data_IF_194622396895
#
_entry.id   IF_194622396895
#
_cell.length_a   1.000
_cell.length_b   1.000
_cell.length_c   1.000
_cell.angle_alpha   90.00
_cell.angle_beta   90.00
_cell.angle_gamma   90.00
#
_symmetry.space_group_name_H-M   'P 1'
#
loop_
_entity.id
_entity.type
_entity.pdbx_description
1 polymer ?
#
# COMPACT_ATOMS: atom_id res chain seq x y z
N UNK A 1 -15.23 31.60 -50.95
CA UNK A 1 -14.80 30.27 -50.36
C UNK A 1 -14.76 30.52 -49.29
N UNK A 2 -15.15 29.79 -47.96
CA UNK A 2 -14.75 30.08 -46.90
C UNK A 2 -14.65 28.50 -46.57
N UNK A 3 -13.43 27.62 -45.55
CA UNK A 3 -13.28 26.45 -45.28
C UNK A 3 -14.11 26.12 -44.13
N UNK A 4 -14.99 24.87 -44.83
CA UNK A 4 -15.89 23.99 -43.84
C UNK A 4 -14.87 23.66 -42.75
N UNK A 5 -15.79 24.06 -41.47
CA UNK A 5 -15.40 23.78 -40.66
C UNK A 5 -14.96 22.14 -40.18
N UNK A 6 -13.73 21.45 -40.13
CA UNK A 6 -13.34 20.71 -39.18
C UNK A 6 -14.13 19.96 -38.12
N UNK A 7 -15.15 19.37 -38.11
CA UNK A 7 -16.43 18.17 -37.26
C UNK A 7 -14.49 17.60 -36.34
N UNK A 8 -14.45 18.07 -35.10
CA UNK A 8 -14.17 17.17 -34.20
C UNK A 8 -14.60 16.16 -33.69
N UNK A 9 -14.44 15.19 -33.69
CA UNK A 9 -15.01 14.22 -33.26
C UNK A 9 -15.14 14.01 -31.50
N UNK A 10 -16.54 14.26 -31.63
CA UNK A 10 -17.07 13.71 -29.79
C UNK A 10 -17.19 12.20 -29.59
N UNK A 11 -15.91 11.75 -29.04
CA UNK A 11 -15.84 10.50 -28.23
C UNK A 11 -17.03 10.42 -27.28
N UNK A 12 -17.76 9.93 -27.17
CA UNK A 12 -18.65 9.64 -25.75
C UNK A 12 -17.60 9.04 -25.16
N UNK A 13 -17.17 9.83 -24.06
CA UNK A 13 -16.71 9.54 -22.59
C UNK A 13 -17.63 9.04 -21.70
N UNK A 14 -17.86 7.55 -21.96
CA UNK A 14 -18.66 6.76 -20.85
C UNK A 14 -17.59 6.74 -19.58
N UNK A 15 -17.85 7.39 -18.87
CA UNK A 15 -16.79 7.40 -17.80
C UNK A 15 -17.60 6.05 -17.13
N UNK A 16 -16.95 5.33 -16.69
CA UNK A 16 -17.29 4.11 -15.83
C UNK A 16 -17.46 4.80 -14.31
N UNK A 17 -18.32 4.74 -13.82
CA UNK A 17 -18.67 5.30 -11.99
C UNK A 17 -18.30 3.94 -11.59
N UNK A 18 -17.47 3.71 -10.33
CA UNK A 18 -17.24 2.50 -9.17
C UNK A 18 -17.67 2.94 -7.89
N UNK A 19 -18.15 2.36 -7.26
CA UNK A 19 -18.15 2.97 -5.90
C UNK A 19 -17.41 1.60 -5.45
N UNK A 20 -17.08 1.98 -4.12
CA UNK A 20 -16.25 1.11 -3.25
C UNK A 20 -16.23 1.97 -1.88
N UNK A 21 -15.51 1.02 -0.85
CA UNK A 21 -15.34 1.60 0.39
C UNK A 21 -14.63 0.46 1.13
N UNK A 22 -13.74 1.41 2.29
CA UNK A 22 -12.25 0.20 2.60
C UNK A 22 -13.22 -0.11 4.57
N UNK A 23 -13.30 -1.30 4.28
CA UNK A 23 -13.99 -1.83 6.15
C UNK A 23 -13.43 -0.67 7.48
N UNK A 24 -14.00 -0.84 8.31
CA UNK A 24 -13.94 -0.01 9.58
C UNK A 24 -12.72 -0.74 10.26
N UNK A 25 -12.23 -1.90 9.53
CA UNK A 25 -11.60 -2.59 10.82
C UNK A 25 -10.07 -2.78 10.10
N UNK A 26 -10.34 -2.30 8.80
CA UNK A 26 -8.88 -1.86 8.31
C UNK A 26 -7.89 -0.38 8.00
N UNK A 27 -7.95 -0.03 9.35
CA UNK A 27 -7.36 1.03 9.76
C UNK A 27 -5.64 1.05 10.14
N UNK A 28 -5.26 2.23 9.60
CA UNK A 28 -3.66 2.48 10.29
C UNK A 28 -4.24 3.28 11.17
N UNK A 29 -3.66 4.84 10.89
CA UNK A 29 -4.41 6.07 11.96
C UNK A 29 -6.12 5.23 12.41
N UNK A 30 -6.04 5.70 13.50
CA UNK A 30 -7.49 5.54 14.58
C UNK A 30 -8.46 5.83 13.66
N UNK A 31 -8.31 6.53 12.82
CA UNK A 31 -9.58 7.18 11.95
C UNK A 31 -9.43 7.25 10.75
N UNK A 32 -8.87 6.39 10.00
CA UNK A 32 -8.30 6.52 8.47
C UNK A 32 -7.94 5.11 8.39
N UNK A 33 -8.02 4.59 6.72
CA UNK A 33 -7.43 3.48 6.26
C UNK A 33 -6.10 3.35 6.19
N UNK A 34 -5.37 2.02 6.91
CA UNK A 34 -4.06 1.71 6.21
C UNK A 34 -4.22 2.21 5.11
N UNK A 35 -2.89 2.85 4.63
CA UNK A 35 -2.29 3.10 3.00
C UNK A 35 -1.89 2.23 1.76
N UNK A 36 -2.26 1.08 2.11
CA UNK A 36 -1.82 -0.38 1.62
C UNK A 36 -2.75 -0.65 1.18
N UNK A 37 -3.78 -1.22 2.09
CA UNK A 37 -5.34 -1.31 2.10
C UNK A 37 -5.85 -0.45 1.50
N UNK A 38 -5.36 0.81 1.34
CA UNK A 38 -6.21 1.90 0.35
C UNK A 38 -6.08 1.84 -0.75
N UNK A 39 -4.80 2.27 -1.10
CA UNK A 39 -3.87 1.96 -2.19
C UNK A 39 -4.37 0.98 -3.11
N UNK A 40 -4.47 -0.57 -2.59
CA UNK A 40 -4.89 -1.99 -3.40
C UNK A 40 -6.46 -1.83 -3.42
N UNK A 41 -6.97 -1.31 -2.45
CA UNK A 41 -8.67 -1.33 -2.85
C UNK A 41 -8.98 -0.28 -4.15
N UNK A 42 -8.22 0.50 -4.45
CA UNK A 42 -8.20 1.55 -5.45
C UNK A 42 -7.58 1.13 -6.48
N UNK A 43 -6.48 0.59 -6.44
CA UNK A 43 -5.65 -0.27 -7.79
C UNK A 43 -6.53 -1.34 -8.20
N UNK A 44 -7.26 -2.00 -7.43
CA UNK A 44 -8.52 -2.80 -8.30
C UNK A 44 -9.46 -1.88 -9.45
N UNK A 45 -9.51 -0.95 -9.11
CA UNK A 45 -10.18 0.18 -10.13
C UNK A 45 -9.84 0.55 -11.34
N UNK A 46 -8.25 0.04 -12.05
CA UNK A 46 -7.15 0.37 -12.61
C UNK A 46 -7.53 -1.15 -13.66
N UNK A 47 -7.76 -1.46 -15.25
CA UNK A 47 -7.13 -2.02 -15.40
C UNK A 47 -5.90 -2.31 -16.17
N UNK A 48 -5.05 -2.62 -15.18
CA UNK A 48 -3.38 -2.48 -15.59
C UNK A 48 -3.22 -4.01 -14.23
N UNK A 49 -1.54 -4.64 -14.60
CA UNK A 49 -1.15 -5.80 -13.84
C UNK A 49 -0.22 -4.74 -12.93
N UNK A 50 0.41 -3.68 -13.57
CA UNK A 50 1.15 -2.46 -12.47
C UNK A 50 0.08 -1.32 -12.18
N UNK A 51 0.26 -1.30 -11.07
CA UNK A 51 -0.95 0.17 -10.30
C UNK A 51 0.29 0.98 -9.84
N UNK A 52 0.07 2.39 -10.35
CA UNK A 52 0.51 3.50 -9.21
C UNK A 52 -1.03 4.29 -8.59
N UNK A 53 -0.60 4.32 -7.51
CA UNK A 53 -1.74 5.23 -6.62
C UNK A 53 -1.29 5.93 -5.68
N UNK A 54 -1.80 7.05 -5.67
CA UNK A 54 -1.31 8.19 -4.61
C UNK A 54 -2.72 8.55 -4.02
N UNK A 55 -2.64 8.92 -2.86
CA UNK A 55 -3.38 9.57 -1.85
C UNK A 55 -2.71 10.59 -0.74
N UNK A 56 -4.07 11.61 -1.65
CA UNK A 56 -4.30 12.70 -0.90
C UNK A 56 -4.61 13.31 0.59
N UNK A 57 -4.00 12.40 0.93
CA UNK A 57 -4.54 12.05 2.37
C UNK A 57 -5.02 11.10 3.27
N UNK A 58 -5.37 11.25 4.51
CA UNK A 58 -6.05 10.44 4.87
C UNK A 58 -7.35 9.51 4.40
N UNK A 59 -7.59 8.75 4.29
CA UNK A 59 -8.57 8.23 3.09
C UNK A 59 -9.53 7.47 4.51
N UNK A 60 -11.16 7.40 4.01
CA UNK A 60 -11.79 7.31 4.96
C UNK A 60 -12.17 5.93 5.21
N UNK A 61 -12.21 5.60 6.52
CA UNK A 61 -12.80 4.02 6.82
C UNK A 61 -14.65 4.25 6.44
N UNK A 62 -15.12 2.99 6.29
CA UNK A 62 -16.54 3.10 6.38
C UNK A 62 -17.64 3.76 5.57
N UNK A 63 -17.05 4.57 4.21
CA UNK A 63 -17.54 5.44 3.90
C UNK A 63 -17.65 5.07 2.23
N UNK A 64 -18.83 5.45 1.62
CA UNK A 64 -18.60 5.54 -0.14
C UNK A 64 -17.95 6.38 -0.53
N UNK A 65 -16.76 5.33 -1.16
CA UNK A 65 -16.17 6.51 -1.93
C UNK A 65 -16.54 6.25 -3.79
N UNK A 66 -16.28 7.25 -4.48
CA UNK A 66 -16.46 7.16 -6.03
C UNK A 66 -15.21 7.09 -6.73
N UNK A 67 -14.93 6.05 -7.34
CA UNK A 67 -14.01 6.37 -8.25
C UNK A 67 -14.79 6.31 -9.60
N UNK A 68 -13.98 7.27 -10.20
CA UNK A 68 -14.35 8.00 -11.71
C UNK A 68 -13.59 7.90 -12.89
N UNK A 69 -13.43 6.90 -13.75
CA UNK A 69 -12.58 6.83 -15.20
C UNK A 69 -12.11 8.24 -15.49
N UNK A 70 -11.30 8.40 -15.81
CA UNK A 70 -10.91 9.88 -16.79
C UNK A 70 -10.11 10.02 -17.72
N UNK A 71 -9.84 8.61 -18.22
CA UNK A 71 -9.31 8.43 -19.49
C UNK A 71 -8.06 8.25 -19.23
N UNK A 72 -7.47 7.40 -20.26
CA UNK A 72 -5.80 6.66 -20.50
C UNK A 72 -5.81 5.47 -19.03
N UNK A 73 -6.96 4.91 -19.00
CA UNK A 73 -6.62 3.83 -18.15
C UNK A 73 -6.61 5.08 -16.34
N UNK A 74 -6.88 5.73 -16.08
CA UNK A 74 -6.40 6.51 -14.74
C UNK A 74 -8.02 7.00 -14.30
N UNK A 75 -7.98 7.11 -12.93
CA UNK A 75 -8.92 6.68 -12.21
C UNK A 75 -8.96 8.30 -10.79
N UNK A 76 -9.94 8.77 -10.78
CA UNK A 76 -10.33 9.84 -9.70
C UNK A 76 -10.78 9.26 -8.79
N UNK A 77 -10.42 9.25 -7.23
CA UNK A 77 -11.34 8.76 -6.23
C UNK A 77 -11.74 9.75 -5.34
N UNK A 78 -12.72 10.02 -4.93
CA UNK A 78 -13.69 11.40 -4.43
C UNK A 78 -14.40 10.75 -2.89
N UNK A 79 -14.04 11.63 -2.12
CA UNK A 79 -15.84 11.35 -0.87
C UNK A 79 -16.35 13.05 -1.05
N UNK A 80 -17.24 12.86 -1.61
CA UNK A 80 -18.12 14.13 -1.85
C UNK A 80 -17.34 14.59 -3.18
N UNK A 81 -17.03 16.25 -2.92
CA UNK A 81 -16.64 16.98 -3.77
C UNK A 81 -14.85 16.58 -3.58
N UNK A 82 -14.13 16.45 -2.12
CA UNK A 82 -13.15 16.08 -1.94
C UNK A 82 -12.05 14.97 -2.82
N UNK A 83 -11.21 15.48 -3.05
CA UNK A 83 -10.62 14.21 -4.27
C UNK A 83 -9.88 13.68 -2.95
N UNK A 84 -9.72 12.25 -2.70
CA UNK A 84 -8.87 11.03 -1.84
C UNK A 84 -7.42 10.64 -2.27
N UNK A 85 -7.82 9.98 -3.40
CA UNK A 85 -6.70 9.84 -4.38
C UNK A 85 -6.98 9.96 -5.60
N UNK A 86 -6.03 9.18 -6.62
CA UNK A 86 -5.68 8.98 -7.50
C UNK A 86 -5.26 7.81 -8.41
N UNK A 87 -5.61 6.87 -9.21
CA UNK A 87 -4.86 5.64 -9.49
C UNK A 87 -4.52 5.72 -11.09
N UNK A 88 -3.68 4.96 -12.36
CA UNK A 88 -3.37 4.93 -13.39
C UNK A 88 -2.54 3.72 -13.40
N UNK A 89 -1.98 3.05 -14.36
CA UNK A 89 -1.19 1.97 -15.12
C UNK A 89 -0.09 2.60 -14.47
N UNK A 90 0.64 1.79 -14.38
CA UNK A 90 2.20 2.17 -13.62
C UNK A 90 3.55 1.34 -14.49
N UNK A 91 4.61 1.83 -13.84
CA UNK A 91 5.38 1.17 -14.47
C UNK A 91 6.59 0.85 -13.02
N UNK A 92 6.99 -0.20 -12.69
CA UNK A 92 8.05 -0.78 -11.71
C UNK A 92 9.69 -0.46 -12.72
N UNK A 93 10.27 0.34 -12.22
CA UNK A 93 11.63 0.63 -12.50
C UNK A 93 12.68 -1.15 -12.32
N UNK A 94 13.18 -1.53 -13.09
CA UNK A 94 14.44 -2.40 -12.37
C UNK A 94 15.36 -1.69 -11.65
N UNK A 95 15.23 -2.77 -10.43
CA UNK A 95 15.95 -2.49 -9.53
C UNK A 95 16.99 -3.69 -8.71
N UNK A 96 18.23 -3.84 -8.78
CA UNK A 96 18.59 -4.55 -8.42
C UNK A 96 18.18 -5.10 -6.58
N UNK A 97 17.93 -6.34 -6.57
CA UNK A 97 17.45 -6.47 -5.14
C UNK A 97 18.58 -6.47 -4.17
N UNK A 98 18.10 -6.52 -3.05
CA UNK A 98 19.90 -6.51 -2.05
C UNK A 98 19.93 -8.17 -1.90
N UNK A 99 21.02 -8.24 -2.10
CA UNK A 99 21.70 -9.25 -1.79
C UNK A 99 22.43 -10.00 -1.07
N UNK A 100 22.68 -10.95 0.12
CA UNK A 100 22.12 -11.69 -0.48
C UNK A 100 20.03 -11.61 0.35
N UNK A 101 19.24 -11.95 -0.19
CA UNK A 101 17.76 -11.35 0.10
C UNK A 101 17.78 -12.23 1.71
N UNK A 102 17.22 -11.30 2.53
CA UNK A 102 16.84 -11.17 3.85
C UNK A 102 15.87 -13.17 3.90
N UNK A 103 16.71 -13.70 4.87
CA UNK A 103 15.54 -15.03 5.05
C UNK A 103 14.55 -14.88 6.26
N UNK A 104 13.80 -16.12 6.26
CA UNK A 104 12.56 -15.79 6.86
C UNK A 104 12.76 -15.90 9.05
N UNK A 105 14.35 -16.24 8.74
CA UNK A 105 14.90 -15.90 10.68
C UNK A 105 15.44 -14.39 10.49
N UNK A 106 16.03 -14.09 9.31
CA UNK A 106 16.22 -12.92 9.55
C UNK A 106 14.51 -12.08 9.98
N UNK A 107 14.10 -12.11 9.33
CA UNK A 107 12.89 -11.14 9.39
C UNK A 107 12.05 -11.39 10.53
N UNK A 108 12.18 -12.50 11.22
CA UNK A 108 11.64 -12.50 12.74
C UNK A 108 12.73 -11.68 13.82
N UNK A 109 14.27 -12.19 13.65
CA UNK A 109 14.76 -11.38 14.07
C UNK A 109 14.61 -9.51 14.00
N UNK A 110 14.33 -9.14 12.58
CA UNK A 110 13.95 -8.20 12.82
C UNK A 110 12.83 -7.49 13.13
N UNK A 111 11.69 -8.44 13.28
CA UNK A 111 10.36 -8.17 13.72
C UNK A 111 10.80 -7.83 15.28
N UNK A 112 11.57 -8.95 15.89
CA UNK A 112 11.51 -8.95 17.60
C UNK A 112 12.47 -7.58 17.86
N UNK A 113 13.37 -6.92 16.88
CA UNK A 113 14.02 -5.84 16.71
C UNK A 113 13.07 -4.59 16.88
N UNK A 114 12.02 -5.27 16.43
CA UNK A 114 10.76 -3.40 16.75
C UNK A 114 9.64 -3.18 17.70
N UNK A 115 9.52 -2.19 18.27
CA UNK A 115 10.51 -1.07 17.90
C UNK A 115 11.60 -0.95 18.19
N UNK A 116 12.91 -0.15 16.93
CA UNK A 116 14.06 -0.11 17.54
C UNK A 116 14.27 0.82 18.74
N UNK A 117 14.77 0.77 19.72
CA UNK A 117 15.53 1.41 20.93
C UNK A 117 14.38 1.81 21.53
N UNK A 118 13.59 1.20 21.88
CA UNK A 118 12.28 1.07 23.06
C UNK A 118 10.97 2.61 22.33
N UNK A 119 11.54 2.90 21.77
CA UNK A 119 10.10 4.13 20.76
C UNK A 119 8.86 3.26 21.31
N UNK A 120 7.79 3.56 21.50
CA UNK A 120 6.56 3.17 21.41
C UNK A 120 6.20 3.30 19.83
N UNK A 121 5.58 2.09 19.47
CA UNK A 121 4.86 2.25 18.00
C UNK A 121 3.98 3.45 17.56
N UNK A 122 4.33 4.21 16.61
CA UNK A 122 3.63 5.44 16.62
C UNK A 122 1.78 4.89 16.04
N UNK A 123 1.46 3.43 15.56
CA UNK A 123 0.32 3.36 15.13
C UNK A 123 0.10 1.61 15.85
N UNK A 124 0.22 1.74 16.91
CA UNK A 124 0.20 0.24 17.86
C UNK A 124 -0.80 -0.41 17.94
N UNK A 125 -2.33 0.18 17.23
CA UNK A 125 -3.35 -0.33 16.51
C UNK A 125 -3.86 -0.47 15.20
N UNK A 126 -2.29 0.01 13.90
CA UNK A 126 -2.79 -0.20 12.88
C UNK A 126 -3.11 -1.92 12.55
N UNK A 127 -3.78 -2.25 11.79
CA UNK A 127 -4.32 -3.63 11.34
C UNK A 127 -3.41 -4.24 10.03
N UNK A 128 -2.39 -3.57 9.75
CA UNK A 128 -0.92 -4.27 9.23
C UNK A 128 0.22 -4.68 10.17
N UNK A 129 0.77 -3.47 10.87
CA UNK A 129 1.94 -3.57 11.62
C UNK A 129 1.91 -3.40 13.39
N UNK A 130 0.66 -3.31 13.70
CA UNK A 130 0.54 -2.55 15.00
C UNK A 130 0.05 -4.00 15.97
N UNK A 131 1.61 -3.84 17.08
CA UNK A 131 1.20 -4.73 17.79
C UNK A 131 0.31 -5.01 19.08
N UNK A 132 -0.66 -4.21 19.18
CA UNK A 132 -1.70 -4.43 20.45
C UNK A 132 -2.98 -4.84 19.68
N UNK A 133 -2.62 -5.36 18.21
CA UNK A 133 -3.77 -5.36 17.21
C UNK A 133 -3.80 -7.08 17.42
N UNK A 134 -4.91 -7.42 18.43
CA UNK A 134 -5.34 -9.34 18.04
C UNK A 134 -4.99 -10.10 16.71
N UNK A 135 -6.39 -9.07 16.18
CA UNK A 135 -6.82 -9.68 14.82
C UNK A 135 -6.30 -8.74 13.39
N UNK A 136 -4.34 -8.28 13.67
CA UNK A 136 -3.21 -7.93 12.88
C UNK A 136 -2.89 -8.87 12.20
N UNK A 137 -2.33 -8.59 11.33
CA UNK A 137 -1.65 -9.25 10.12
C UNK A 137 -0.26 -9.27 10.27
N UNK A 138 0.25 -8.29 11.57
CA UNK A 138 1.52 -8.65 12.18
C UNK A 138 2.77 -8.45 11.39
N UNK A 139 2.11 -7.78 10.31
CA UNK A 139 3.64 -7.40 9.50
C UNK A 139 4.83 -6.38 10.00
N UNK A 140 5.27 -6.22 10.80
CA UNK A 140 5.93 -5.55 11.47
C UNK A 140 7.18 -5.39 11.35
N UNK A 141 7.28 -4.37 10.22
CA UNK A 141 8.66 -4.50 9.70
C UNK A 141 10.34 -3.94 11.35
N UNK A 142 11.23 -4.20 10.71
CA UNK A 142 12.10 -3.89 11.60
C UNK A 142 13.87 -4.24 11.33
N UNK A 143 14.96 -3.55 11.67
CA UNK A 143 16.24 -3.91 10.70
C UNK A 143 16.92 -4.87 10.61
N UNK A 144 16.64 -5.50 9.57
CA UNK A 144 18.09 -7.02 9.37
C UNK A 144 18.67 -7.13 10.49
N UNK A 145 19.63 -7.61 11.14
CA UNK A 145 20.38 -8.10 11.64
C UNK A 145 21.85 -8.06 10.67
N UNK A 146 22.80 -6.91 11.32
CA UNK A 146 23.64 -6.80 10.72
C UNK A 146 23.70 -5.40 9.05
N UNK A 147 22.47 -5.28 9.17
CA UNK A 147 22.12 -4.75 7.76
C UNK A 147 21.20 -3.60 8.09
N UNK A 148 21.41 -2.53 9.07
CA UNK A 148 20.19 -1.72 9.08
C UNK A 148 19.14 -0.73 8.24
N UNK A 149 19.81 -0.59 7.09
CA UNK A 149 19.57 -0.27 6.60
C UNK A 149 17.97 -0.65 5.18
N UNK A 150 17.99 -1.86 5.39
CA UNK A 150 17.08 -3.03 5.21
C UNK A 150 16.23 -3.48 6.05
N UNK A 151 15.26 -3.05 5.86
CA UNK A 151 13.81 -3.61 6.93
C UNK A 151 13.26 -5.24 6.10
N UNK A 152 12.91 -5.87 7.32
CA UNK A 152 11.73 -6.44 7.26
C UNK A 152 10.97 -7.28 7.84
N UNK A 153 10.09 -8.14 7.38
CA UNK A 153 9.02 -8.24 8.28
C UNK A 153 8.57 -9.63 8.06
N UNK A 154 8.40 -11.17 8.80
CA UNK A 154 7.69 -11.91 8.62
C UNK A 154 6.05 -11.98 8.38
N UNK A 155 5.34 -12.43 7.35
CA UNK A 155 4.64 -12.74 7.23
C UNK A 155 3.51 -13.79 7.20
N UNK A 156 2.65 -14.14 8.19
CA UNK A 156 2.09 -15.22 7.85
C UNK A 156 0.37 -15.14 7.47
N UNK A 157 -0.28 -15.45 6.72
CA UNK A 157 -1.72 -15.28 5.59
C UNK A 157 -2.39 -15.55 6.50
N UNK A 158 -2.84 -14.83 7.71
CA UNK A 158 -4.39 -15.45 8.62
C UNK A 158 -5.25 -15.99 7.45
N UNK A 159 -6.30 -15.95 8.22
CA UNK A 159 -7.46 -16.19 7.51
C UNK A 159 -8.24 -15.11 7.59
N UNK A 160 -7.95 -14.30 8.56
CA UNK A 160 -8.68 -12.96 8.48
C UNK A 160 -8.79 -11.85 7.00
N UNK A 161 -7.48 -12.04 6.60
CA UNK A 161 -7.18 -11.36 4.91
C UNK A 161 -7.37 -12.20 3.71
N UNK A 162 -7.95 -13.51 3.83
CA UNK A 162 -7.79 -14.15 2.44
C UNK A 162 -9.13 -14.58 1.79
N UNK A 163 -9.23 -14.77 0.77
CA UNK A 163 -10.40 -15.10 -0.09
C UNK A 163 -10.35 -16.16 -1.18
N UNK A 164 -11.65 -17.02 -0.89
CA UNK A 164 -10.72 -18.06 -2.04
C UNK A 164 -9.44 -19.10 -1.67
N UNK A 165 -8.64 -18.98 -0.39
CA UNK A 165 -7.61 -19.47 -0.09
C UNK A 165 -6.38 -18.95 0.14
N UNK A 166 -6.35 -17.66 -0.76
CA UNK A 166 -5.34 -16.98 -0.96
C UNK A 166 -5.66 -15.64 -0.04
N UNK A 167 -4.79 -14.63 0.26
CA UNK A 167 -4.33 -13.72 0.72
C UNK A 167 -5.50 -12.46 -0.05
N UNK A 168 -6.63 -11.90 -0.05
CA UNK A 168 -7.05 -10.79 -0.72
C UNK A 168 -5.86 -9.74 -1.41
N UNK A 169 -6.40 -9.20 -2.30
CA UNK A 169 -5.59 -8.63 -3.56
C UNK A 169 -5.05 -7.86 -2.85
N UNK A 170 -5.89 -6.28 -1.73
CA UNK A 170 -5.74 -5.35 -0.80
C UNK A 170 -4.45 -5.75 0.14
N UNK A 171 -4.85 -6.70 1.00
CA UNK A 171 -4.14 -7.29 2.15
C UNK A 171 -2.38 -7.42 1.12
N UNK A 172 -2.03 -7.59 0.06
CA UNK A 172 -0.35 -7.84 -0.32
C UNK A 172 -0.25 -6.82 -0.16
N UNK A 173 -1.11 -5.77 -0.62
CA UNK A 173 -0.38 -4.04 -1.04
C UNK A 173 -0.27 -3.71 0.49
N UNK A 174 -1.11 -4.04 1.30
CA UNK A 174 -1.34 -3.49 3.11
C UNK A 174 0.11 -3.97 3.09
N UNK A 175 0.70 -4.94 3.15
CA UNK A 175 1.94 -6.08 3.86
C UNK A 175 3.06 -5.86 3.23
N UNK A 176 3.29 -4.75 1.54
CA UNK A 176 4.06 -4.06 0.93
C UNK A 176 3.85 -2.54 1.93
N UNK A 177 2.85 -1.97 2.21
CA UNK A 177 3.33 -0.62 2.84
C UNK A 177 4.08 -0.07 4.04
N UNK A 178 3.72 -1.31 4.88
CA UNK A 178 4.35 -0.74 6.70
C UNK A 178 5.84 -1.39 6.18
N UNK A 179 6.34 -2.19 5.67
CA UNK A 179 7.86 -2.28 5.51
C UNK A 179 8.81 -1.71 4.48
N UNK A 180 7.71 -0.58 3.75
CA UNK A 180 7.85 0.59 3.12
C UNK A 180 8.45 2.02 3.73
N UNK A 181 8.18 1.68 4.80
CA UNK A 181 8.38 2.96 5.98
C UNK A 181 10.17 2.70 5.42
N UNK A 182 10.79 4.03 5.72
CA UNK A 182 12.07 4.83 5.44
C UNK A 182 12.95 4.25 6.98
N UNK A 183 14.20 3.17 6.87
CA UNK A 183 15.01 2.93 7.93
C UNK A 183 15.45 3.88 8.41
N UNK A 184 15.76 4.79 8.01
CA UNK A 184 16.26 6.08 8.80
C UNK A 184 14.72 6.68 9.44
N UNK A 185 13.99 6.72 9.09
CA UNK A 185 12.35 7.19 9.88
C UNK A 185 12.15 6.33 10.97
N UNK A 186 12.26 5.80 10.45
CA UNK A 186 11.76 4.10 11.88
C UNK A 186 12.92 3.72 13.04
N UNK A 187 14.10 4.27 13.01
CA UNK A 187 15.14 4.46 13.68
C UNK A 187 15.22 5.59 14.64
N UNK A 188 14.94 6.69 13.85
CA UNK A 188 14.47 8.17 14.52
C UNK A 188 13.42 8.50 14.79
N UNK A 189 12.32 7.23 14.90
CA UNK A 189 10.75 7.55 15.51
C UNK A 189 9.78 8.60 15.44
N UNK A 190 10.37 8.85 13.40
CA UNK A 190 9.77 9.89 12.52
C UNK A 190 8.36 9.38 11.84
N UNK A 191 7.26 10.22 12.51
CA UNK A 191 6.06 9.26 11.70
C UNK A 191 5.74 9.66 10.20
N UNK A 192 5.92 8.30 9.29
CA UNK A 192 5.34 8.85 8.03
C UNK A 192 4.34 7.77 7.45
N UNK A 193 3.67 8.66 6.19
CA UNK A 193 2.32 7.86 6.00
C UNK A 193 2.49 7.61 4.57
N UNK A 194 1.88 6.46 3.62
CA UNK A 194 2.18 6.04 2.28
C UNK A 194 1.30 7.69 1.50
N UNK A 195 2.01 8.11 1.17
CA UNK A 195 1.94 9.11 -0.33
C UNK A 195 1.65 8.00 -1.41
N UNK A 196 2.55 7.87 -2.12
CA UNK A 196 2.27 7.16 -3.16
C UNK A 196 2.85 5.72 -3.27
N UNK A 197 2.33 4.96 -3.98
CA UNK A 197 2.74 3.45 -3.89
C UNK A 197 2.31 2.67 -5.98
N UNK A 198 3.75 2.39 -6.19
CA UNK A 198 3.43 1.76 -7.70
C UNK A 198 3.82 0.25 -7.16
N UNK A 199 2.37 -0.61 -7.93
CA UNK A 199 3.27 -2.23 -7.24
C UNK A 199 2.10 -3.07 -8.41
N UNK A 200 2.73 -4.43 -8.52
CA UNK A 200 2.16 -5.53 -9.23
C UNK A 200 2.15 -6.63 -8.30
N UNK A 201 1.25 -7.44 -8.21
CA UNK A 201 1.08 -8.76 -7.66
C UNK A 201 0.97 -9.92 -8.98
N UNK A 202 2.30 -10.25 -8.36
CA UNK A 202 2.29 -11.63 -9.25
C UNK A 202 1.69 -12.49 -8.85
N UNK A 203 1.56 -12.59 -7.54
CA UNK A 203 0.82 -13.86 -6.80
C UNK A 203 0.53 -13.61 -5.43
N UNK A 204 -0.64 -13.98 -4.99
CA UNK A 204 -1.06 -13.95 -3.93
C UNK A 204 -0.71 -15.11 -3.28
N UNK A 205 -0.05 -14.87 -1.88
CA UNK A 205 0.27 -15.49 -0.96
C UNK A 205 -1.07 -16.74 -0.62
N UNK A 206 -0.79 -17.83 -0.05
CA UNK A 206 -2.35 -19.03 0.21
C UNK A 206 -2.15 -18.87 2.13
N UNK A 207 -3.65 -19.00 2.42
CA UNK A 207 -3.75 -19.51 4.11
C UNK A 207 -2.35 -20.46 4.30
N UNK A 208 -1.68 -19.57 5.65
CA UNK A 208 -0.54 -20.12 6.77
C UNK A 208 0.49 -20.18 5.65
N UNK A 209 0.49 -19.76 4.35
CA UNK A 209 2.12 -19.30 3.88
C UNK A 209 2.71 -18.46 4.61
N UNK A 210 3.82 -19.02 4.72
CA UNK A 210 4.72 -17.68 5.61
C UNK A 210 5.56 -16.70 4.34
N UNK A 211 6.09 -15.64 4.47
CA UNK A 211 6.65 -15.21 3.50
C UNK A 211 7.69 -14.00 3.95
N UNK A 212 8.56 -13.52 3.38
CA UNK A 212 9.12 -12.74 3.99
C UNK A 212 9.05 -11.30 3.06
N UNK A 213 9.21 -10.25 3.48
CA UNK A 213 8.43 -8.51 3.44
C UNK A 213 9.33 -7.72 3.57
N UNK A 214 10.16 -7.19 2.84
CA UNK A 214 11.28 -6.59 2.86
C UNK A 214 11.35 -5.41 1.90
N UNK A 215 12.04 -4.20 2.27
CA UNK A 215 12.59 -3.31 1.73
C UNK A 215 13.73 -2.94 1.91
N UNK A 216 13.99 -1.34 1.29
CA UNK A 216 15.38 -0.67 1.47
C UNK A 216 14.89 0.80 0.93
N UNK A 217 16.11 1.90 1.92
CA UNK A 217 15.53 2.94 0.82
C UNK A 217 16.27 3.31 -0.13
N UNK A 218 15.93 4.00 -1.16
CA UNK A 218 17.06 3.97 -2.18
C UNK A 218 17.39 5.36 -2.01
N UNK A 219 16.83 6.45 -2.02
CA UNK A 219 16.73 7.94 -1.96
C UNK A 219 15.83 8.56 -0.91
N UNK A 220 16.14 9.86 -0.25
CA UNK A 220 15.62 10.33 0.70
C UNK A 220 15.92 12.03 0.37
N UNK A 221 14.53 12.45 0.04
CA UNK A 221 14.87 13.78 -0.30
C UNK A 221 13.68 14.88 0.39
N UNK A 222 14.47 15.52 1.48
CA UNK A 222 14.31 16.20 3.05
C UNK A 222 13.31 15.58 3.59
N UNK A 223 12.16 15.85 3.64
CA UNK A 223 11.09 15.12 4.82
C UNK A 223 9.72 14.38 4.30
N UNK A 224 9.98 13.97 2.60
CA UNK A 224 9.41 13.31 1.79
C UNK A 224 10.11 12.05 1.08
#
# INVERSE_FOLDING_TARGET
>A
MYPTATEVPTFPITSRIRTLAIDRHLNGPRRAANGGFAAGTIARTVDADTVTVTLHGRVPLGTRLIATDVGAGAVVVTKGARRVATAHPGELSDHPLPEPAPTLTDAFLARDAHPPYGVRHPLSTCVVCGPDRRDGMHVTPGPVPGRPHLLAAPWVVAPNVWTHGAAVFSAVWAALDCPSYPAAALRDGVFCLLGTMTARVDRRPGVGERVVVFSWTREQVGRR
#
